data_IF_191640687315
#
_entry.id   IF_191640687315
#
_cell.length_a   1.000
_cell.length_b   1.000
_cell.length_c   1.000
_cell.angle_alpha   90.00
_cell.angle_beta   90.00
_cell.angle_gamma   90.00
#
_symmetry.space_group_name_H-M   'P 1'
#
loop_
_entity.id
_entity.type
_entity.pdbx_description
1 polymer ?
#
# COMPACT_ATOMS: atom_id res chain seq x y z
N UNK A 1 -23.05 -0.03 14.00
CA UNK A 1 -21.93 -0.17 13.97
C UNK A 1 -21.26 1.26 14.39
N UNK A 2 -20.15 1.25 14.65
CA UNK A 2 -19.10 2.35 14.87
C UNK A 2 -18.03 1.73 14.48
N UNK A 3 -17.50 2.61 13.39
CA UNK A 3 -16.35 1.96 12.52
C UNK A 3 -15.11 3.25 12.91
N UNK A 4 -13.77 3.17 13.12
CA UNK A 4 -12.58 4.02 13.10
C UNK A 4 -11.90 3.31 12.30
N UNK A 5 -11.29 4.56 11.60
CA UNK A 5 -10.35 4.36 10.78
C UNK A 5 -9.06 4.53 10.97
N UNK A 6 -8.19 3.94 11.30
CA UNK A 6 -6.69 4.92 11.59
C UNK A 6 -5.87 4.69 10.66
N UNK A 7 -4.91 5.37 10.86
CA UNK A 7 -3.12 5.26 10.28
C UNK A 7 -2.34 5.35 10.79
N UNK A 8 -1.73 4.08 10.21
CA UNK A 8 -0.44 3.56 10.85
C UNK A 8 0.78 4.97 10.75
N UNK A 9 1.32 5.36 12.06
CA UNK A 9 2.74 6.23 12.23
C UNK A 9 4.17 5.74 11.53
N UNK A 10 5.06 6.81 11.38
CA UNK A 10 6.09 6.34 10.93
C UNK A 10 6.87 5.63 12.24
N UNK A 11 6.31 5.33 13.29
CA UNK A 11 7.07 4.30 14.60
C UNK A 11 6.37 2.54 14.02
N UNK A 12 5.50 2.67 12.67
CA UNK A 12 5.34 1.33 11.94
C UNK A 12 5.98 1.42 11.40
N UNK A 13 7.05 1.68 10.72
CA UNK A 13 8.14 1.27 9.94
C UNK A 13 7.34 1.81 8.27
N UNK A 14 7.82 0.55 7.53
CA UNK A 14 7.16 0.41 6.34
C UNK A 14 5.57 0.39 5.92
N UNK A 15 4.86 0.21 7.36
CA UNK A 15 3.29 0.65 6.95
C UNK A 15 2.88 1.83 7.58
N UNK A 16 3.69 2.82 7.52
CA UNK A 16 3.86 3.84 7.51
C UNK A 16 2.45 4.75 6.78
N UNK A 17 1.35 5.30 6.87
CA UNK A 17 0.18 5.57 6.29
C UNK A 17 -0.43 4.88 5.22
N UNK A 18 -0.42 3.72 5.96
CA UNK A 18 -1.59 2.31 5.55
C UNK A 18 -2.98 3.12 6.03
N UNK A 19 -3.90 3.11 5.63
CA UNK A 19 -4.78 3.22 6.41
C UNK A 19 -5.99 1.60 6.40
N UNK A 20 -6.36 1.73 7.96
CA UNK A 20 -6.84 0.60 8.08
C UNK A 20 -8.30 0.77 8.64
N UNK A 21 -9.62 -0.09 8.79
CA UNK A 21 -10.60 0.41 9.78
C UNK A 21 -11.45 -0.77 10.84
N UNK A 22 -11.84 -0.96 11.91
CA UNK A 22 -12.09 -1.43 12.44
C UNK A 22 -13.84 -1.02 13.05
N UNK A 23 -14.46 -2.39 12.66
CA UNK A 23 -16.06 -2.12 13.57
C UNK A 23 -16.17 -2.32 14.72
N UNK A 24 -16.76 -1.51 15.85
CA UNK A 24 -16.91 -1.18 17.00
C UNK A 24 -18.54 -1.42 17.46
N UNK A 25 -18.93 -2.13 18.44
CA UNK A 25 -20.38 -2.02 18.65
C UNK A 25 -21.22 -0.68 18.72
N UNK A 26 -20.19 -0.13 19.62
CA UNK A 26 -20.88 1.36 19.98
C UNK A 26 -19.75 2.19 20.40
N UNK A 27 -19.45 3.40 20.46
CA UNK A 27 -18.44 4.87 20.85
C UNK A 27 -18.20 4.21 21.97
N UNK A 28 -18.85 4.09 23.21
CA UNK A 28 -18.37 3.55 24.54
C UNK A 28 -17.54 2.35 24.70
N UNK A 29 -18.41 1.31 23.56
CA UNK A 29 -17.01 0.15 23.28
C UNK A 29 -15.56 0.38 22.80
N UNK A 30 -15.39 0.99 22.14
CA UNK A 30 -14.28 1.41 21.38
C UNK A 30 -13.22 1.77 22.62
N UNK A 31 -13.66 3.43 22.91
CA UNK A 31 -12.95 3.60 24.11
C UNK A 31 -12.85 3.15 25.41
N UNK A 32 -13.40 1.78 25.66
CA UNK A 32 -13.21 0.74 26.71
C UNK A 32 -12.00 0.30 26.27
N UNK A 33 -11.85 -0.89 24.92
CA UNK A 33 -10.91 -1.66 24.55
C UNK A 33 -9.42 -1.02 23.73
N UNK A 34 -9.98 0.30 23.16
CA UNK A 34 -8.66 0.60 22.72
C UNK A 34 -7.77 1.38 23.49
N UNK A 35 -6.71 0.98 23.21
CA UNK A 35 -5.48 1.07 24.16
C UNK A 35 -4.35 2.12 22.76
N UNK A 36 -3.99 3.35 23.29
CA UNK A 36 -3.41 3.84 22.27
C UNK A 36 -2.10 3.34 22.04
N UNK A 37 -1.65 2.74 21.09
CA UNK A 37 -0.94 2.49 20.13
C UNK A 37 0.17 3.72 19.22
N UNK A 38 1.36 3.75 19.91
CA UNK A 38 2.08 5.10 18.93
C UNK A 38 2.30 4.42 17.92
N UNK A 39 2.26 3.11 17.14
CA UNK A 39 2.46 2.44 15.59
C UNK A 39 1.00 3.11 14.76
N UNK A 40 -0.12 3.36 15.82
CA UNK A 40 -1.28 3.84 14.63
C UNK A 40 -1.84 5.54 15.78
N UNK A 41 -2.32 5.73 14.46
CA UNK A 41 -3.84 7.22 15.13
C UNK A 41 -4.62 6.59 14.53
N UNK A 42 -5.50 7.08 15.62
CA UNK A 42 -7.20 6.65 14.93
C UNK A 42 -7.37 8.63 13.97
N UNK A 43 -7.51 7.99 12.86
CA UNK A 43 -7.52 9.11 11.86
C UNK A 43 -9.43 10.16 12.13
N UNK A 44 -10.26 9.12 11.63
CA UNK A 44 -11.46 9.63 12.35
C UNK A 44 -12.61 8.12 13.16
N UNK A 45 -13.38 8.50 13.71
CA UNK A 45 -14.31 7.96 13.98
C UNK A 45 -15.92 8.12 13.92
N UNK A 46 -16.81 6.37 14.01
CA UNK A 46 -18.38 6.86 14.13
C UNK A 46 -18.69 7.37 12.62
N UNK A 47 -17.75 6.84 11.48
CA UNK A 47 -18.00 7.04 10.02
C UNK A 47 -19.04 5.79 9.46
N UNK A 48 -19.50 6.09 8.35
CA UNK A 48 -20.24 4.76 7.45
C UNK A 48 -18.97 3.75 7.00
N UNK A 49 -19.95 2.43 6.72
CA UNK A 49 -18.90 1.49 6.18
C UNK A 49 -18.72 1.66 4.66
N UNK A 50 -19.11 2.71 4.45
CA UNK A 50 -19.10 3.33 2.96
C UNK A 50 -17.78 4.09 3.10
N UNK A 51 -17.95 4.96 4.12
CA UNK A 51 -16.90 6.22 4.37
C UNK A 51 -15.66 5.64 4.77
N UNK A 52 -15.89 4.41 5.78
CA UNK A 52 -14.59 3.69 5.93
C UNK A 52 -13.76 2.98 5.01
N UNK A 53 -14.40 2.25 3.85
CA UNK A 53 -14.08 1.74 2.67
C UNK A 53 -13.64 3.13 1.79
N UNK A 54 -13.57 4.20 1.67
CA UNK A 54 -13.31 5.04 0.77
C UNK A 54 -12.11 6.07 1.62
N UNK A 55 -12.20 6.21 3.18
CA UNK A 55 -10.87 6.96 3.41
C UNK A 55 -9.42 5.47 3.43
N UNK A 56 -9.81 4.22 3.34
CA UNK A 56 -9.06 3.19 3.26
C UNK A 56 -8.49 3.53 1.67
N UNK A 57 -9.49 3.58 0.90
CA UNK A 57 -8.72 3.56 -0.43
C UNK A 57 -7.97 4.63 -0.68
N UNK A 58 -7.82 5.70 0.40
CA UNK A 58 -6.80 6.74 0.36
C UNK A 58 -5.69 6.72 0.97
N UNK A 59 -5.40 5.67 1.34
CA UNK A 59 -4.12 4.82 1.28
C UNK A 59 -2.91 5.94 0.10
N UNK A 60 -1.84 6.18 1.04
CA UNK A 60 -0.97 6.61 -0.14
C UNK A 60 -0.81 5.43 -0.98
N UNK A 61 -0.06 5.26 -2.23
CA UNK A 61 -0.01 4.07 -2.84
C UNK A 61 1.66 3.78 -2.52
N UNK A 62 2.43 4.87 -2.13
CA UNK A 62 3.64 4.65 -1.98
C UNK A 62 3.55 3.59 -0.59
N UNK A 63 2.79 3.94 0.34
CA UNK A 63 2.63 2.98 1.16
C UNK A 63 2.47 2.09 1.06
N UNK A 64 1.05 1.34 0.75
CA UNK A 64 1.15 0.00 0.20
C UNK A 64 2.42 -0.71 -0.23
N UNK A 65 3.08 0.28 -1.40
CA UNK A 65 4.21 -1.18 -1.80
C UNK A 65 5.30 -0.85 -0.42
N UNK A 66 5.55 0.13 -0.01
CA UNK A 66 6.58 -0.17 1.25
C UNK A 66 6.19 -0.98 2.36
N UNK A 67 4.83 -1.44 2.27
CA UNK A 67 4.32 -1.67 3.36
C UNK A 67 4.62 -3.81 2.69
N UNK A 68 4.16 -3.80 1.22
CA UNK A 68 4.32 -4.93 0.88
C UNK A 68 6.19 -5.76 0.73
N UNK A 69 7.04 -4.50 1.04
CA UNK A 69 8.43 -4.75 0.86
C UNK A 69 8.78 -5.23 2.49
N UNK A 70 8.24 -4.73 3.46
CA UNK A 70 8.24 -4.84 4.91
C UNK A 70 7.72 -6.42 5.24
N UNK A 71 6.93 -6.75 4.69
CA UNK A 71 6.01 -8.17 5.00
C UNK A 71 7.39 -8.76 4.81
N UNK A 72 7.63 -9.15 3.36
CA UNK A 72 8.56 -9.59 2.49
C UNK A 72 9.82 -10.02 3.41
N UNK A 73 10.34 -9.26 4.55
CA UNK A 73 11.41 -9.26 5.28
C UNK A 73 10.96 -9.58 6.74
N UNK A 74 9.81 -9.89 6.59
CA UNK A 74 9.42 -10.32 8.42
C UNK A 74 9.37 -11.94 8.26
N UNK A 75 9.29 -12.28 7.22
CA UNK A 75 9.45 -13.59 6.65
C UNK A 75 10.90 -14.50 7.08
N UNK A 76 11.28 -14.83 8.76
CA UNK A 76 12.85 -15.40 8.74
C UNK A 76 13.33 -16.53 8.12
N UNK A 77 12.19 -17.15 7.14
CA UNK A 77 12.39 -18.49 6.91
C UNK A 77 12.72 -19.07 5.12
N UNK A 78 11.74 -17.66 4.99
CA UNK A 78 11.57 -17.70 3.06
C UNK A 78 12.18 -17.05 2.86
N UNK A 79 12.53 -17.25 1.44
CA UNK A 79 13.74 -16.11 0.08
C UNK A 79 13.18 -15.02 0.32
N UNK A 80 13.16 -14.12 0.74
CA UNK A 80 12.96 -12.54 0.59
C UNK A 80 12.45 -12.60 -1.17
N UNK A 81 13.06 -12.78 -1.74
CA UNK A 81 12.91 -12.45 -3.35
C UNK A 81 11.40 -13.32 -3.52
N UNK A 82 11.45 -14.45 -3.09
CA UNK A 82 9.93 -15.04 -3.44
C UNK A 82 8.56 -14.39 -2.66
N UNK A 83 9.27 -14.08 -1.19
CA UNK A 83 7.86 -12.96 -0.82
C UNK A 83 7.93 -11.97 -1.21
N UNK A 84 8.91 -11.08 -2.07
CA UNK A 84 8.66 -9.41 -2.99
C UNK A 84 7.89 -10.36 -4.21
N UNK A 85 7.68 -11.20 -5.10
CA UNK A 85 7.32 -11.88 -5.63
C UNK A 85 6.14 -12.25 -5.40
N UNK A 86 5.98 -12.65 -4.21
CA UNK A 86 4.35 -12.33 -3.74
C UNK A 86 3.25 -11.51 -3.40
N UNK A 87 4.28 -10.44 -2.50
CA UNK A 87 3.82 -8.98 -1.76
C UNK A 87 3.28 -7.88 -2.89
N UNK A 88 4.60 -8.11 -3.62
CA UNK A 88 4.21 -6.43 -4.67
C UNK A 88 3.08 -6.93 -5.54
N UNK A 89 2.71 -8.32 -6.28
CA UNK A 89 1.74 -7.81 -7.06
C UNK A 89 0.09 -7.77 -6.57
N UNK A 90 0.23 -8.62 -5.20
CA UNK A 90 -1.44 -7.60 -4.13
C UNK A 90 -1.15 -6.34 -4.05
N UNK A 91 -0.02 -5.39 -3.55
CA UNK A 91 -0.39 -4.15 -3.12
C UNK A 91 -0.45 -3.69 -4.74
N UNK A 92 0.03 -3.74 -5.73
CA UNK A 92 0.01 -3.05 -7.02
C UNK A 92 -1.80 -3.40 -7.59
N UNK A 93 -2.33 -4.62 -7.18
CA UNK A 93 -3.39 -4.75 -7.44
C UNK A 93 -4.66 -4.04 -6.81
N UNK A 94 -4.20 -3.98 -5.19
CA UNK A 94 -4.75 -3.15 -4.35
C UNK A 94 -5.14 -1.90 -4.61
N UNK A 95 -3.79 -1.05 -5.28
CA UNK A 95 -3.88 0.28 -6.07
C UNK A 95 -4.78 0.62 -6.86
N UNK A 96 -5.07 -0.65 -7.72
CA UNK A 96 -5.61 -0.55 -8.91
C UNK A 96 -7.22 -0.39 -8.67
N UNK A 97 -7.17 -0.99 -7.14
CA UNK A 97 -9.22 -0.89 -7.04
C UNK A 97 -9.01 0.09 -6.58
N UNK A 98 -8.46 0.30 -5.83
CA UNK A 98 -8.53 2.07 -4.94
C UNK A 98 -8.74 3.50 -5.78
N UNK A 99 -7.81 3.45 -6.80
CA UNK A 99 -7.93 4.36 -7.64
C UNK A 99 -9.61 4.14 -8.83
N UNK A 100 -10.17 2.87 -8.74
CA UNK A 100 -11.46 2.55 -9.10
C UNK A 100 -12.50 3.45 -8.42
N UNK A 101 -12.33 3.09 -6.97
CA UNK A 101 -13.42 3.88 -5.45
C UNK A 101 -13.20 4.97 -5.76
N UNK A 102 -11.65 5.76 -6.17
CA UNK A 102 -11.53 7.02 -5.69
C UNK A 102 -11.67 7.90 -6.74
N UNK A 103 -12.36 7.62 -8.41
CA UNK A 103 -12.82 8.22 -9.34
C UNK A 103 -11.85 9.49 -9.97
N UNK A 104 -10.52 8.70 -9.66
CA UNK A 104 -8.95 8.86 -9.87
C UNK A 104 -8.63 8.38 -11.62
N UNK A 105 -8.77 8.30 -12.55
CA UNK A 105 -8.24 7.78 -14.14
C UNK A 105 -6.58 8.09 -13.64
N UNK A 106 -6.24 6.68 -13.47
CA UNK A 106 -4.47 6.80 -13.90
C UNK A 106 -4.63 6.01 -15.11
N UNK A 107 -4.30 7.41 -16.08
CA UNK A 107 -3.49 6.88 -17.52
C UNK A 107 -1.67 7.40 -17.11
N UNK A 108 -1.43 6.08 -16.91
CA UNK A 108 0.17 6.08 -17.19
C UNK A 108 1.18 5.50 -18.19
N UNK A 109 1.53 6.24 -19.63
CA UNK A 109 2.50 5.15 -20.49
C UNK A 109 3.74 4.98 -19.62
N UNK A 110 4.05 3.93 -19.43
CA UNK A 110 6.01 3.51 -19.41
C UNK A 110 6.31 3.68 -20.40
N UNK A 111 7.51 4.38 -20.16
CA UNK A 111 8.83 4.71 -21.04
C UNK A 111 9.78 3.80 -20.21
N UNK A 112 9.79 2.53 -20.01
CA UNK A 112 10.67 2.12 -19.48
C UNK A 112 12.40 2.28 -20.28
N UNK A 113 12.98 2.69 -19.33
CA UNK A 113 14.36 2.96 -19.40
C UNK A 113 15.08 2.18 -18.53
N UNK A 114 15.79 1.17 -19.13
CA UNK A 114 16.44 0.07 -18.64
C UNK A 114 17.99 0.30 -18.03
N UNK A 115 17.72 1.00 -16.54
CA UNK A 115 18.75 1.78 -15.59
C UNK A 115 18.67 0.80 -14.54
N UNK A 116 20.08 -0.37 -14.83
CA UNK A 116 19.44 -1.92 -14.11
C UNK A 116 20.60 -2.07 -12.68
N UNK A 117 19.98 -0.87 -11.46
CA UNK A 117 20.88 -0.83 -10.79
C UNK A 117 20.41 -1.94 -9.65
N UNK A 118 21.31 -2.88 -9.41
CA UNK A 118 21.40 -4.45 -8.36
C UNK A 118 20.86 -3.79 -6.83
N UNK A 119 19.68 -3.64 -6.61
CA UNK A 119 18.99 -2.92 -5.33
C UNK A 119 19.09 -4.20 -4.35
N UNK A 120 19.98 -4.09 -3.44
CA UNK A 120 20.07 -5.13 -2.20
C UNK A 120 19.60 -4.38 -1.21
N UNK A 121 19.21 -5.27 -0.44
CA UNK A 121 18.54 -4.93 0.90
C UNK A 121 16.92 -3.67 1.01
N UNK A 122 16.62 -4.02 2.18
CA UNK A 122 15.60 -3.29 2.42
C UNK A 122 15.33 -1.73 1.86
N UNK A 123 16.06 -1.04 2.90
CA UNK A 123 16.34 0.43 2.71
C UNK A 123 16.73 1.20 0.96
N UNK A 124 17.36 -0.09 0.19
CA UNK A 124 17.42 0.37 -0.99
C UNK A 124 16.60 -0.18 -1.89
N UNK A 125 15.57 -0.24 -1.66
CA UNK A 125 14.25 -0.52 -2.35
C UNK A 125 13.22 0.66 -1.55
N UNK A 126 13.38 1.32 -0.35
CA UNK A 126 12.79 2.34 0.03
C UNK A 126 12.89 3.40 -0.74
N UNK A 127 14.14 3.51 -0.65
CA UNK A 127 14.52 4.94 -1.71
C UNK A 127 14.37 4.92 -2.48
N UNK A 128 14.67 3.54 -3.67
CA UNK A 128 14.03 3.69 -5.19
C UNK A 128 12.69 3.83 -5.84
N UNK A 129 11.54 3.59 -4.28
CA UNK A 129 10.28 3.71 -4.78
C UNK A 129 10.17 5.12 -4.25
N UNK A 130 10.56 5.52 -3.47
CA UNK A 130 10.43 6.98 -3.08
C UNK A 130 10.80 7.93 -4.22
N UNK A 131 11.96 7.84 -4.98
CA UNK A 131 11.80 8.24 -6.15
C UNK A 131 11.33 8.19 -7.51
N UNK A 132 10.23 7.53 -7.32
CA UNK A 132 9.20 6.74 -8.24
C UNK A 132 7.87 7.57 -7.96
N UNK A 133 8.01 7.96 -6.82
CA UNK A 133 6.57 8.29 -6.10
C UNK A 133 6.52 9.96 -6.51
N UNK A 134 5.21 10.66 -6.81
CA UNK A 134 5.38 12.16 -6.43
C UNK A 134 5.06 12.52 -5.69
N UNK A 135 4.47 13.78 -5.64
CA UNK A 135 4.60 14.50 -4.29
C UNK A 135 3.12 14.49 -3.49
N UNK A 136 2.52 13.74 -4.21
CA UNK A 136 1.35 13.27 -3.40
C UNK A 136 1.36 12.01 -3.16
N UNK A 137 2.25 11.16 -3.48
CA UNK A 137 2.45 9.68 -2.67
C UNK A 137 1.49 8.58 -3.86
N UNK A 138 1.30 9.05 -5.06
CA UNK A 138 1.26 8.44 -6.30
C UNK A 138 2.61 7.43 -6.52
N UNK A 139 2.54 6.45 -7.38
CA UNK A 139 3.88 5.69 -7.64
C UNK A 139 3.55 5.01 -9.18
N UNK A 140 4.84 5.63 -10.09
CA UNK A 140 4.32 4.92 -11.62
C UNK A 140 4.43 3.59 -11.53
N UNK A 141 4.00 2.48 -11.58
CA UNK A 141 4.02 0.94 -11.30
C UNK A 141 4.62 0.74 -12.16
N UNK A 142 4.53 0.93 -13.59
CA UNK A 142 5.14 0.81 -15.17
C UNK A 142 7.25 0.81 -14.06
N UNK A 143 7.39 2.33 -13.67
CA UNK A 143 8.90 2.36 -13.09
C UNK A 143 9.31 1.49 -11.82
N UNK A 144 8.28 0.99 -10.79
CA UNK A 144 8.30 -0.03 -10.10
C UNK A 144 8.93 -1.47 -10.76
N UNK A 145 8.33 -2.16 -11.97
CA UNK A 145 8.60 -3.07 -12.07
C UNK A 145 10.01 -3.29 -12.76
N UNK A 146 10.68 -2.06 -13.26
CA UNK A 146 11.90 -2.05 -14.29
C UNK A 146 13.57 -1.96 -12.33
N UNK A 147 12.78 -0.87 -11.78
CA UNK A 147 13.51 -0.73 -10.05
C UNK A 147 13.94 -2.54 -9.70
N UNK A 148 12.64 -2.98 -9.66
CA UNK A 148 12.64 -3.99 -8.74
C UNK A 148 13.15 -5.74 -9.48
N UNK A 149 13.22 -5.33 -10.88
CA UNK A 149 13.67 -6.71 -11.69
C UNK A 149 13.26 -7.78 -10.99
N UNK A 150 12.15 -7.52 -10.38
CA UNK A 150 10.98 -9.23 -10.62
C UNK A 150 10.46 -8.52 -11.92
N UNK A 151 10.48 -10.00 -12.47
CA UNK A 151 9.34 -9.87 -13.27
C UNK A 151 7.78 -10.14 -12.91
N UNK A 152 7.42 -8.62 -12.45
CA UNK A 152 6.02 -8.10 -12.24
C UNK A 152 5.13 -8.92 -13.43
N UNK A 153 4.74 -10.10 -13.28
CA UNK A 153 4.11 -10.38 -14.07
C UNK A 153 2.52 -9.75 -14.52
N UNK A 154 3.49 -9.14 -16.01
CA UNK A 154 2.62 -8.71 -16.89
C UNK A 154 0.82 -9.05 -17.17
N UNK A 155 0.32 -9.32 -15.97
CA UNK A 155 -1.25 -10.47 -15.92
C UNK A 155 -2.05 -9.09 -16.04
N UNK A 156 -2.05 -8.59 -15.23
CA UNK A 156 -2.90 -7.32 -14.31
C UNK A 156 -3.30 -6.26 -15.81
N UNK A 157 -2.35 -5.55 -16.43
CA UNK A 157 -2.55 -4.85 -17.38
C UNK A 157 -3.54 -4.94 -18.64
N UNK A 158 -4.15 -6.39 -18.99
CA UNK A 158 -4.82 -6.81 -19.55
C UNK A 158 -6.15 -7.25 -19.60
N UNK A 159 -6.40 -7.49 -18.17
CA UNK A 159 -7.75 -7.82 -17.78
C UNK A 159 -8.43 -6.66 -17.45
N UNK A 160 -8.65 -5.78 -17.06
CA UNK A 160 -9.69 -4.47 -17.13
C UNK A 160 -9.75 -3.78 -18.35
N UNK A 161 -9.17 -4.39 -19.28
CA UNK A 161 -10.30 -4.26 -20.85
C UNK A 161 -11.18 -5.15 -21.25
N UNK A 162 -11.94 -5.57 -20.32
CA UNK A 162 -13.24 -6.15 -20.74
C UNK A 162 -14.16 -5.28 -20.67
N UNK A 163 -15.24 -5.48 -22.10
CA UNK A 163 -16.25 -4.16 -22.53
C UNK A 163 -17.46 -4.21 -21.34
#
# INVERSE_FOLDING_TARGET
MYNVVFEYTQEAGGFAGIRTWTTYNDKGHFHRVWVADPKQNVLIEGVSDEEAVMLTAKTPEISRIKAAIEESYLGDTLDTNLLLQAHLPKAVFAIQMDRQKTERPSFYVTHLSETSTSLQGKESLFAAIETCASPDGRVDLGMISSVIKIPLLVIIFNQCNLP
#
